data_IF_532816962806
#
_entry.id   IF_532816962806
#
_cell.length_a   1.000
_cell.length_b   1.000
_cell.length_c   1.000
_cell.angle_alpha   90.00
_cell.angle_beta   90.00
_cell.angle_gamma   90.00
#
_symmetry.space_group_name_H-M   'P 1'
#
loop_
_entity.id
_entity.type
_entity.pdbx_description
1 polymer ?
#
# COMPACT_ATOMS: atom_id res chain seq x y z
N UNK A 1 -34.10 7.63 -21.76
CA UNK A 1 -33.93 6.25 -21.87
C UNK A 1 -35.16 5.64 -22.30
N UNK A 2 -35.15 4.43 -23.17
CA UNK A 2 -36.79 3.89 -23.53
C UNK A 2 -36.38 2.70 -22.37
N UNK A 3 -37.30 2.44 -22.11
CA UNK A 3 -37.64 0.83 -20.83
C UNK A 3 -36.93 -0.17 -21.51
N UNK A 4 -36.77 -1.01 -22.82
CA UNK A 4 -35.70 -1.70 -23.17
C UNK A 4 -33.86 -1.29 -22.66
N UNK A 5 -33.38 0.10 -23.03
CA UNK A 5 -32.27 0.39 -22.64
C UNK A 5 -31.67 0.65 -21.22
N UNK A 6 -33.29 0.89 -20.16
CA UNK A 6 -33.14 1.04 -18.51
C UNK A 6 -32.89 -0.74 -18.09
N UNK A 7 -33.51 -1.20 -18.78
CA UNK A 7 -33.10 -2.60 -18.38
C UNK A 7 -32.10 -3.20 -18.52
N UNK A 8 -31.67 -3.05 -19.46
CA UNK A 8 -30.05 -3.67 -20.29
C UNK A 8 -28.85 -2.73 -19.16
N UNK A 9 -29.03 -1.79 -18.90
CA UNK A 9 -27.97 -0.85 -17.82
C UNK A 9 -28.01 -1.21 -16.64
N UNK A 10 -29.44 -1.88 -16.21
CA UNK A 10 -29.56 -2.36 -15.20
C UNK A 10 -28.80 -4.01 -15.13
N UNK A 11 -29.20 -4.59 -15.64
CA UNK A 11 -28.77 -5.83 -16.00
C UNK A 11 -27.42 -6.00 -16.05
N UNK A 12 -26.82 -4.80 -16.79
CA UNK A 12 -25.28 -4.49 -16.88
C UNK A 12 -24.40 -4.63 -15.64
N UNK A 13 -25.13 -3.58 -14.78
CA UNK A 13 -24.70 -3.06 -13.44
C UNK A 13 -24.54 -4.16 -12.71
N UNK A 14 -25.57 -5.32 -12.49
CA UNK A 14 -25.68 -5.84 -12.01
C UNK A 14 -24.70 -7.01 -12.15
N UNK A 15 -25.01 -7.56 -13.57
CA UNK A 15 -24.05 -8.30 -13.87
C UNK A 15 -22.22 -8.42 -13.68
N UNK A 16 -21.96 -7.35 -14.04
CA UNK A 16 -20.88 -6.39 -13.64
C UNK A 16 -20.13 -6.37 -11.73
N UNK A 17 -21.54 -6.43 -11.01
CA UNK A 17 -21.31 -6.33 -9.41
C UNK A 17 -21.13 -8.26 -9.37
N UNK A 18 -22.32 -8.85 -9.85
CA UNK A 18 -21.87 -10.25 -9.64
C UNK A 18 -20.51 -11.18 -9.88
N UNK A 19 -19.86 -10.12 -11.19
CA UNK A 19 -19.13 -10.87 -12.05
C UNK A 19 -17.61 -10.67 -11.27
N UNK A 20 -17.88 -9.32 -10.88
CA UNK A 20 -16.77 -8.56 -9.96
C UNK A 20 -16.57 -9.46 -8.56
N UNK A 21 -17.97 -9.71 -8.08
CA UNK A 21 -18.02 -10.88 -6.88
C UNK A 21 -17.30 -11.97 -7.00
N UNK A 22 -17.51 -12.54 -7.51
CA UNK A 22 -17.15 -14.04 -8.21
C UNK A 22 -15.70 -13.84 -8.27
N UNK A 23 -15.18 -12.69 -9.23
CA UNK A 23 -13.51 -12.94 -9.51
C UNK A 23 -12.88 -12.72 -8.12
N UNK A 24 -13.61 -11.90 -7.24
CA UNK A 24 -13.03 -11.66 -5.40
C UNK A 24 -12.68 -12.83 -4.79
N UNK A 25 -13.83 -13.54 -5.14
CA UNK A 25 -13.51 -15.07 -4.13
C UNK A 25 -13.16 -16.31 -4.43
N UNK A 26 -13.14 -16.36 -6.16
CA UNK A 26 -12.92 -18.11 -6.60
C UNK A 26 -11.99 -18.01 -7.20
N UNK A 27 -11.33 -19.23 -6.38
CA UNK A 27 -10.11 -19.43 -7.47
C UNK A 27 -10.25 -20.50 -8.58
N UNK A 28 -9.18 -20.69 -9.55
CA UNK A 28 -9.62 -21.29 -10.94
C UNK A 28 -8.47 -21.17 -11.67
N UNK A 29 -7.68 -23.24 -12.10
CA UNK A 29 -6.64 -22.70 -12.81
C UNK A 29 -7.16 -22.30 -14.45
N UNK A 30 -5.89 -21.53 -14.83
CA UNK A 30 -6.56 -21.24 -15.95
C UNK A 30 -5.62 -22.42 -17.25
N UNK A 31 -6.74 -22.36 -18.21
CA UNK A 31 -6.86 -23.43 -19.18
C UNK A 31 -5.86 -23.45 -19.77
N UNK A 32 -5.05 -24.64 -19.99
CA UNK A 32 -3.08 -24.29 -20.87
C UNK A 32 -2.27 -23.50 -20.13
N UNK A 33 -2.44 -22.96 -18.55
CA UNK A 33 -0.84 -22.57 -18.58
C UNK A 33 -0.88 -23.28 -17.05
N UNK A 34 0.10 -23.43 -16.60
CA UNK A 34 1.02 -23.20 -14.90
C UNK A 34 -0.06 -22.54 -14.12
N UNK A 35 -0.11 -21.30 -14.21
CA UNK A 35 -0.83 -20.32 -13.52
C UNK A 35 -2.09 -20.57 -13.13
N UNK A 36 -2.59 -20.75 -11.93
CA UNK A 36 -3.94 -20.36 -11.22
C UNK A 36 -4.42 -18.78 -11.00
N UNK A 37 -5.18 -19.07 -11.38
CA UNK A 37 -6.38 -17.57 -10.90
C UNK A 37 -6.46 -17.85 -9.71
N UNK A 38 -6.19 -17.00 -8.47
CA UNK A 38 -6.56 -16.67 -7.22
C UNK A 38 -7.17 -15.21 -7.04
N UNK A 39 -8.89 -15.65 -6.36
CA UNK A 39 -9.59 -14.57 -6.11
C UNK A 39 -8.52 -13.55 -5.68
N UNK A 40 -9.04 -12.51 -6.20
CA UNK A 40 -8.31 -10.99 -5.88
C UNK A 40 -8.63 -10.44 -4.47
N UNK A 41 -9.67 -10.90 -3.81
CA UNK A 41 -9.47 -10.51 -2.17
C UNK A 41 -8.90 -11.12 -1.24
N UNK A 42 -8.16 -12.15 -1.97
CA UNK A 42 -7.26 -13.41 -1.38
C UNK A 42 -5.42 -12.87 -1.24
N UNK A 43 -5.26 -11.91 -2.38
CA UNK A 43 -4.44 -11.29 -2.87
C UNK A 43 -3.31 -10.20 -2.13
N UNK A 44 -4.59 -9.25 -1.30
CA UNK A 44 -4.68 -8.55 -0.62
C UNK A 44 -3.60 -8.38 0.12
N UNK A 45 -2.02 -7.28 0.47
CA UNK A 45 -1.20 -7.60 1.09
C UNK A 45 -1.59 -7.54 2.55
N UNK A 46 -1.75 -8.54 3.47
CA UNK A 46 -2.32 -8.08 5.39
C UNK A 46 -0.64 -6.68 5.71
N UNK A 47 -1.22 -5.97 6.55
CA UNK A 47 -0.27 -5.68 7.43
C UNK A 47 -0.02 -6.45 8.73
N UNK A 48 1.66 -6.02 9.04
CA UNK A 48 2.11 -7.01 10.63
C UNK A 48 0.81 -6.66 11.48
N UNK A 49 0.02 -6.47 11.68
CA UNK A 49 -1.45 -6.13 13.05
C UNK A 49 -2.28 -6.95 12.55
N UNK A 50 -2.34 -7.36 11.48
CA UNK A 50 -3.46 -8.59 10.74
C UNK A 50 -2.41 -9.64 10.49
N UNK A 51 -1.50 -9.88 9.80
CA UNK A 51 -0.49 -11.58 9.41
C UNK A 51 0.18 -11.80 10.70
N UNK A 52 0.77 -10.88 11.42
CA UNK A 52 1.67 -11.37 12.92
C UNK A 52 2.45 -10.69 12.49
N UNK A 53 3.56 -11.26 13.19
CA UNK A 53 5.25 -10.94 12.54
C UNK A 53 5.83 -9.91 13.68
N UNK A 54 7.18 -9.30 13.14
CA UNK A 54 7.54 -8.31 13.87
C UNK A 54 8.32 -6.94 13.14
N UNK A 55 8.51 -6.15 13.68
CA UNK A 55 8.63 -5.35 13.91
C UNK A 55 9.85 -4.31 14.35
N UNK A 56 10.92 -3.55 13.27
CA UNK A 56 12.22 -3.74 14.03
C UNK A 56 12.58 -2.16 14.03
N UNK A 57 12.80 -1.13 14.73
CA UNK A 57 12.96 0.06 14.40
C UNK A 57 14.22 0.43 14.75
N UNK A 58 15.62 0.90 13.96
CA UNK A 58 16.59 0.97 13.99
C UNK A 58 16.63 2.59 13.95
N UNK A 59 17.66 3.16 15.04
CA UNK A 59 18.52 4.25 14.76
C UNK A 59 19.47 4.29 13.90
N UNK A 60 19.59 5.21 12.70
CA UNK A 60 20.81 5.41 12.02
C UNK A 60 21.75 6.15 12.70
N UNK A 61 22.77 6.26 12.63
CA UNK A 61 24.02 6.58 13.78
C UNK A 61 24.47 8.12 12.37
N UNK A 62 24.43 9.00 13.02
CA UNK A 62 25.02 10.20 11.68
C UNK A 62 26.27 9.64 12.03
N UNK A 63 26.80 9.82 10.74
CA UNK A 63 28.35 9.78 10.81
C UNK A 63 28.82 11.06 9.44
N UNK A 64 29.77 11.78 10.10
CA UNK A 64 30.61 13.13 9.28
C UNK A 64 31.00 12.43 8.06
N UNK A 65 30.79 11.22 7.64
CA UNK A 65 31.34 10.69 6.29
C UNK A 65 29.79 10.89 5.01
N UNK A 66 30.43 11.83 3.91
CA UNK A 66 29.74 12.13 2.65
C UNK A 66 28.76 11.58 2.54
N UNK A 67 27.63 12.09 1.73
CA UNK A 67 26.43 11.29 1.56
C UNK A 67 25.14 10.30 2.13
N UNK A 68 25.08 10.96 3.50
CA UNK A 68 24.29 9.95 4.40
C UNK A 68 23.35 9.40 3.16
N UNK A 69 22.34 10.24 2.90
CA UNK A 69 20.65 10.18 2.22
C UNK A 69 21.32 9.11 0.98
N UNK A 70 22.21 8.76 0.19
CA UNK A 70 22.58 7.48 -0.31
C UNK A 70 23.15 6.53 0.30
N UNK A 71 23.81 6.43 1.31
CA UNK A 71 23.86 5.56 2.40
C UNK A 71 23.12 4.98 3.10
N UNK A 72 21.72 5.75 3.34
CA UNK A 72 20.76 4.74 3.88
C UNK A 72 20.29 4.55 3.24
N UNK A 73 19.29 5.05 1.75
CA UNK A 73 18.73 4.00 1.20
C UNK A 73 19.32 2.91 0.20
N UNK A 74 21.16 3.01 0.25
CA UNK A 74 21.56 1.95 -0.32
C UNK A 74 21.30 0.90 0.90
N UNK A 75 21.31 1.09 2.32
CA UNK A 75 21.40 0.24 3.26
C UNK A 75 19.76 0.15 3.57
N UNK A 76 19.02 0.29 3.45
CA UNK A 76 17.16 0.15 2.97
C UNK A 76 17.21 -1.02 1.64
N UNK A 77 17.66 -0.69 0.46
CA UNK A 77 17.62 -1.56 -0.47
C UNK A 77 18.63 -2.70 -0.16
N UNK A 78 19.54 -2.72 0.69
CA UNK A 78 20.26 -4.40 0.58
C UNK A 78 19.42 -4.97 1.72
N UNK A 79 18.91 -4.13 2.56
CA UNK A 79 18.13 -5.19 4.28
C UNK A 79 16.82 -5.97 2.80
N UNK A 80 16.03 -5.13 2.08
CA UNK A 80 14.70 -5.28 1.46
C UNK A 80 15.67 -6.75 0.87
N UNK A 81 16.92 -6.55 -0.16
CA UNK A 81 17.32 -7.84 -0.99
C UNK A 81 17.71 -8.71 -0.15
N UNK A 82 18.22 -8.64 1.07
CA UNK A 82 18.52 -9.49 2.38
C UNK A 82 17.32 -10.74 2.55
N UNK A 83 16.11 -10.03 2.93
CA UNK A 83 15.07 -10.27 3.34
C UNK A 83 14.07 -11.18 2.20
N UNK A 84 14.48 -10.66 1.21
CA UNK A 84 13.76 -11.45 0.28
C UNK A 84 14.57 -12.64 -0.48
N UNK A 85 15.86 -12.96 -0.23
CA UNK A 85 16.65 -13.68 -0.47
C UNK A 85 16.32 -14.90 0.56
N UNK A 86 16.23 -14.32 2.11
CA UNK A 86 15.82 -15.45 2.98
C UNK A 86 14.43 -15.91 3.14
N UNK A 87 13.51 -15.35 2.23
CA UNK A 87 12.07 -15.97 1.44
C UNK A 87 11.07 -15.19 2.16
N UNK A 88 11.25 -14.24 3.16
CA UNK A 88 10.72 -12.87 3.10
C UNK A 88 10.19 -12.04 2.27
N UNK A 89 9.27 -12.40 1.37
CA UNK A 89 8.96 -11.76 -0.05
C UNK A 89 8.09 -10.49 0.11
N UNK A 90 7.46 -10.76 1.49
CA UNK A 90 6.45 -9.24 1.70
C UNK A 90 7.12 -8.77 3.35
N UNK A 91 8.01 -8.65 3.31
CA UNK A 91 8.95 -7.63 4.22
C UNK A 91 9.29 -6.26 3.31
N UNK A 92 8.72 -5.00 4.06
CA UNK A 92 9.17 -3.78 4.18
C UNK A 92 10.28 -3.24 4.81
N UNK A 93 10.87 -2.19 3.92
CA UNK A 93 11.64 -1.36 4.81
C UNK A 93 11.91 -0.12 4.75
N UNK A 94 11.43 0.93 5.51
CA UNK A 94 11.21 1.98 4.91
C UNK A 94 11.79 3.37 6.38
N UNK A 95 12.38 4.09 5.42
CA UNK A 95 12.95 5.16 6.05
C UNK A 95 12.41 6.58 6.74
N UNK A 96 12.12 6.55 7.64
CA UNK A 96 11.41 7.52 9.16
C UNK A 96 12.53 8.31 9.82
N UNK A 97 11.74 9.01 10.42
CA UNK A 97 12.40 10.16 11.74
C UNK A 97 11.82 9.85 12.49
N UNK A 98 12.65 9.90 13.66
CA UNK A 98 11.96 9.91 15.38
C UNK A 98 11.87 11.40 15.52
N UNK A 99 11.22 11.07 16.79
CA UNK A 99 10.66 12.41 17.01
C UNK A 99 12.17 13.35 17.49
N UNK A 100 13.05 12.76 17.79
CA UNK A 100 14.27 13.49 17.72
C UNK A 100 15.24 13.97 16.81
N UNK A 101 14.72 13.84 15.47
CA UNK A 101 15.03 14.44 14.44
C UNK A 101 15.89 13.40 13.70
N UNK A 102 16.63 12.31 14.61
CA UNK A 102 16.97 11.27 13.93
C UNK A 102 17.00 10.24 12.92
N UNK A 103 17.65 10.18 12.11
CA UNK A 103 17.08 8.81 10.62
C UNK A 103 16.57 7.91 11.20
N UNK A 104 15.80 6.89 10.68
CA UNK A 104 15.48 5.85 11.18
C UNK A 104 15.26 4.79 10.24
N UNK A 105 15.26 4.04 9.87
CA UNK A 105 14.87 2.41 9.71
C UNK A 105 14.30 1.69 10.17
N UNK A 106 12.89 1.45 9.73
CA UNK A 106 11.86 0.83 9.86
C UNK A 106 11.43 -1.05 9.17
N UNK A 107 11.88 -2.23 9.33
CA UNK A 107 11.44 -3.02 8.82
C UNK A 107 10.73 -3.64 9.52
N UNK A 108 9.50 -3.99 8.78
CA UNK A 108 8.58 -4.90 8.52
C UNK A 108 8.54 -6.44 8.41
N UNK A 109 8.06 -7.43 8.89
CA UNK A 109 8.17 -8.51 8.79
C UNK A 109 7.11 -9.53 8.85
N UNK A 110 5.99 -9.84 7.92
CA UNK A 110 4.51 -9.99 8.16
C UNK A 110 5.16 -11.51 8.17
N UNK A 111 4.04 -12.63 8.96
CA UNK A 111 4.07 -13.96 9.19
C UNK A 111 5.50 -14.82 9.59
N UNK A 112 6.03 -14.10 10.54
CA UNK A 112 7.13 -14.50 11.11
C UNK A 112 6.58 -15.37 12.21
N UNK A 113 7.35 -17.10 11.87
CA UNK A 113 7.02 -18.23 13.87
C UNK A 113 8.22 -17.94 14.40
N UNK A 114 9.34 -17.29 14.05
CA UNK A 114 10.62 -16.97 14.52
C UNK A 114 11.14 -15.55 14.43
N UNK A 115 10.02 -14.93 15.61
CA UNK A 115 10.90 -13.59 16.14
C UNK A 115 12.46 -13.29 16.42
N UNK A 116 12.77 -13.97 17.12
CA UNK A 116 14.21 -13.59 18.26
C UNK A 116 15.47 -13.91 16.67
N UNK A 117 15.51 -14.85 16.23
CA UNK A 117 16.39 -15.38 14.27
C UNK A 117 15.88 -14.13 13.11
N UNK A 118 15.27 -13.73 13.07
CA UNK A 118 15.25 -12.83 12.08
C UNK A 118 15.49 -11.86 12.91
N UNK A 119 15.53 -10.68 14.07
CA UNK A 119 16.07 -9.83 14.78
C UNK A 119 17.42 -9.86 14.66
N UNK A 120 18.09 -11.36 14.67
CA UNK A 120 19.48 -11.76 14.74
C UNK A 120 19.92 -11.57 12.85
N UNK A 121 19.01 -11.76 12.71
CA UNK A 121 19.27 -11.80 11.32
C UNK A 121 19.16 -10.36 10.61
N UNK A 122 18.60 -9.27 10.89
CA UNK A 122 19.04 -7.80 10.72
C UNK A 122 19.80 -7.17 11.45
N UNK A 123 19.41 -7.33 12.80
CA UNK A 123 20.62 -6.37 13.54
C UNK A 123 22.10 -6.52 13.12
N UNK A 124 22.34 -7.68 11.92
CA UNK A 124 23.79 -7.39 11.64
C UNK A 124 23.43 -7.03 10.51
N UNK A 125 24.40 -5.45 10.44
CA UNK A 125 24.44 -4.70 9.25
C UNK A 125 25.47 -5.32 8.42
N UNK A 126 24.64 -5.51 7.07
CA UNK A 126 25.49 -6.52 6.03
C UNK A 126 26.85 -5.73 5.82
N UNK A 127 27.97 -6.21 6.49
CA UNK A 127 29.16 -5.49 6.11
C UNK A 127 29.82 -6.23 5.90
N UNK A 128 30.52 -5.89 4.56
CA UNK A 128 31.41 -6.74 3.75
C UNK A 128 32.97 -6.61 4.33
N UNK A 129 33.82 -8.02 4.55
CA UNK A 129 34.70 -8.20 5.22
C UNK A 129 35.89 -8.68 3.84
N UNK A 130 36.98 -8.59 3.58
CA UNK A 130 37.75 -9.48 3.08
C UNK A 130 39.08 -10.18 4.05
N UNK A 131 39.10 -10.98 4.51
CA UNK A 131 40.11 -11.82 5.26
C UNK A 131 41.04 -12.95 5.02
N UNK A 132 42.57 -13.05 5.39
CA UNK A 132 42.93 -13.40 4.91
C UNK A 132 42.84 -15.57 5.96
N UNK A 133 42.31 -15.53 6.63
CA UNK A 133 42.36 -16.54 7.26
C UNK A 133 40.20 -16.90 7.30
N UNK A 134 40.28 -18.19 7.25
CA UNK A 134 38.72 -18.58 7.22
C UNK A 134 38.55 -18.99 8.46
N UNK A 135 37.27 -17.91 9.01
CA UNK A 135 36.57 -17.86 9.89
C UNK A 135 35.41 -18.87 9.80
N UNK A 136 35.19 -20.11 8.63
CA UNK A 136 34.18 -20.60 8.96
C UNK A 136 32.77 -19.78 8.05
N UNK A 137 31.89 -20.85 7.64
CA UNK A 137 30.71 -20.24 7.19
C UNK A 137 30.03 -19.40 7.48
N UNK A 138 29.57 -18.99 8.80
CA UNK A 138 29.41 -18.16 9.77
C UNK A 138 30.46 -17.32 10.69
N UNK A 139 30.58 -16.00 10.71
CA UNK A 139 31.80 -15.44 11.63
C UNK A 139 30.76 -14.48 12.23
N UNK A 140 31.42 -13.81 13.69
CA UNK A 140 30.87 -12.79 14.58
C UNK A 140 31.01 -11.77 13.86
N UNK A 141 30.92 -10.26 14.28
CA UNK A 141 31.26 -9.28 13.40
C UNK A 141 32.47 -9.07 14.18
N UNK A 142 32.77 -9.30 15.31
CA UNK A 142 34.10 -8.82 16.12
C UNK A 142 34.99 -9.71 15.65
N UNK A 143 34.87 -10.87 15.34
CA UNK A 143 35.75 -11.90 14.97
C UNK A 143 36.63 -11.09 13.79
N UNK A 144 35.50 -10.91 12.60
CA UNK A 144 35.50 -10.44 11.20
C UNK A 144 36.23 -8.69 11.39
N UNK A 145 35.73 -7.95 12.21
CA UNK A 145 36.03 -6.98 12.65
C UNK A 145 37.91 -6.55 12.89
N UNK A 146 38.05 -8.05 13.61
CA UNK A 146 39.56 -8.13 13.62
C UNK A 146 40.50 -8.52 12.72
N UNK A 147 39.84 -9.56 11.99
CA UNK A 147 40.88 -10.65 11.50
C UNK A 147 40.36 -10.05 9.99
N UNK A 148 39.81 -8.73 9.84
CA UNK A 148 39.70 -8.31 8.14
C UNK A 148 40.86 -7.06 7.97
N UNK A 149 41.43 -7.67 6.58
CA UNK A 149 42.89 -6.72 6.19
C UNK A 149 41.93 -5.40 5.05
N UNK A 150 40.54 -5.53 5.04
CA UNK A 150 39.98 -4.66 3.81
C UNK A 150 38.02 -4.81 4.55
N UNK A 151 37.30 -3.81 5.36
CA UNK A 151 36.26 -3.58 4.85
C UNK A 151 35.64 -3.13 3.77
N UNK A 152 34.20 -3.42 3.39
CA UNK A 152 33.72 -3.23 2.05
C UNK A 152 33.63 -1.45 2.40
N UNK A 153 33.14 -1.20 3.57
CA UNK A 153 32.12 0.29 3.88
C UNK A 153 33.57 1.44 3.67
N UNK A 154 34.56 0.99 4.05
CA UNK A 154 35.61 2.25 3.97
C UNK A 154 36.12 2.03 2.69
N UNK A 155 36.56 0.79 1.85
CA UNK A 155 37.42 0.65 0.88
C UNK A 155 37.04 0.36 -0.82
N UNK A 156 35.25 -0.36 -0.65
CA UNK A 156 34.94 -0.29 -1.98
C UNK A 156 34.39 0.32 -2.30
N UNK A 157 34.12 1.24 -3.92
CA UNK A 157 33.67 1.71 -4.53
C UNK A 157 32.96 1.26 -5.32
N UNK A 158 32.82 0.36 -6.00
CA UNK A 158 31.71 -0.34 -6.24
C UNK A 158 32.51 -1.94 -6.93
N UNK A 159 30.94 -2.71 -6.90
CA UNK A 159 31.02 -4.34 -7.31
C UNK A 159 29.90 -4.23 -8.82
N UNK A 160 30.27 -4.70 -9.49
CA UNK A 160 29.61 -4.79 -10.68
C UNK A 160 29.99 -6.31 -11.67
N UNK A 161 29.05 -6.73 -12.24
CA UNK A 161 29.43 -7.78 -13.21
C UNK A 161 29.55 -7.40 -14.58
N UNK A 162 31.17 -8.15 -15.01
CA UNK A 162 32.38 -7.71 -15.95
C UNK A 162 32.31 -8.92 -16.93
N UNK A 163 33.27 -9.28 -17.54
CA UNK A 163 33.34 -10.36 -18.14
C UNK A 163 35.09 -10.50 -18.39
N UNK A 164 35.74 -11.82 -17.84
CA UNK A 164 37.18 -12.11 -17.46
C UNK A 164 37.48 -12.07 -19.15
N UNK A 165 38.94 -12.32 -19.24
CA UNK A 165 39.45 -12.37 -20.56
C UNK A 165 39.39 -13.73 -21.43
N UNK A 166 38.50 -14.46 -21.24
CA UNK A 166 38.33 -15.70 -21.86
C UNK A 166 36.95 -15.55 -22.03
N UNK A 167 36.24 -14.29 -22.09
CA UNK A 167 34.47 -14.08 -22.34
C UNK A 167 33.73 -14.44 -21.20
N UNK A 168 34.16 -15.08 -19.92
CA UNK A 168 33.46 -15.48 -19.37
C UNK A 168 32.36 -14.67 -18.01
N UNK A 169 32.08 -14.98 -17.66
CA UNK A 169 31.39 -13.44 -16.47
C UNK A 169 31.79 -13.84 -15.43
N UNK A 170 32.18 -12.72 -15.10
CA UNK A 170 32.99 -12.24 -13.61
C UNK A 170 32.43 -11.15 -12.72
N UNK A 171 33.00 -10.93 -11.66
CA UNK A 171 32.81 -10.03 -10.77
C UNK A 171 33.81 -8.47 -10.90
N UNK A 172 33.71 -7.52 -11.08
CA UNK A 172 34.41 -6.69 -11.00
C UNK A 172 34.06 -6.09 -9.42
N UNK A 173 35.30 -5.50 -9.14
CA UNK A 173 35.37 -4.76 -7.62
C UNK A 173 36.61 -3.49 -7.94
N UNK A 174 35.49 -2.07 -7.53
CA UNK A 174 36.39 -1.12 -7.77
C UNK A 174 36.95 -0.74 -6.36
N UNK A 175 38.05 -0.62 -5.75
CA UNK A 175 37.93 0.29 -4.28
C UNK A 175 38.47 1.72 -4.73
N UNK A 176 38.15 2.61 -3.60
CA UNK A 176 38.43 3.97 -3.75
C UNK A 176 40.46 3.72 -3.15
N UNK A 177 40.65 4.97 -3.43
CA UNK A 177 42.33 5.32 -3.14
C UNK A 177 43.12 4.59 -1.97
N UNK A 178 41.96 4.39 -0.78
CA UNK A 178 43.28 3.71 0.36
C UNK A 178 42.90 2.20 0.17
N UNK A 179 41.91 2.00 -0.18
CA UNK A 179 41.27 0.64 -1.00
C UNK A 179 42.58 -0.50 -1.61
N UNK A 180 42.79 0.27 -2.49
CA UNK A 180 43.67 -0.02 -3.72
C UNK A 180 45.01 0.04 -3.09
N UNK A 181 45.22 1.17 -2.62
CA UNK A 181 46.90 0.71 -2.04
C UNK A 181 46.96 -0.44 -0.94
N UNK A 182 45.82 -0.78 0.21
CA UNK A 182 45.71 -1.81 1.06
C UNK A 182 45.75 -3.02 0.50
N UNK A 183 44.38 -3.08 -0.43
CA UNK A 183 44.47 -4.51 -1.25
C UNK A 183 45.61 -4.50 -2.16
N UNK A 184 47.09 -4.14 -3.14
CA UNK A 184 47.47 -3.53 -3.44
C UNK A 184 48.74 -4.61 -2.47
N UNK A 185 49.07 -3.80 -1.51
CA UNK A 185 50.33 -4.89 -0.50
C UNK A 185 49.94 -6.04 -0.37
N UNK A 186 48.53 -6.22 0.45
CA UNK A 186 47.72 -7.47 1.05
C UNK A 186 48.02 -8.20 -0.35
N UNK A 187 47.84 -8.31 -1.63
CA UNK A 187 47.60 -9.16 -2.74
C UNK A 187 48.98 -9.25 -2.75
N UNK A 188 50.15 -8.67 -2.87
CA UNK A 188 51.55 -8.59 -3.52
C UNK A 188 52.12 -9.58 -2.19
N UNK A 189 52.08 -9.35 -1.11
CA UNK A 189 52.71 -10.49 -0.16
C UNK A 189 51.71 -12.01 0.01
N UNK A 190 50.79 -11.92 -0.77
CA UNK A 190 49.63 -13.17 -0.38
C UNK A 190 49.18 -14.27 -2.17
N UNK A 191 50.32 -13.75 -3.03
CA UNK A 191 49.92 -14.54 -4.42
C UNK A 191 50.08 -15.91 -4.04
N UNK A 192 48.97 -16.84 -4.18
CA UNK A 192 48.56 -18.38 -4.65
C UNK A 192 48.07 -19.04 -3.20
N UNK A 193 47.33 -17.65 -2.36
CA UNK A 193 46.98 -18.44 -1.22
C UNK A 193 45.30 -17.61 -1.66
N UNK A 194 44.03 -18.25 -0.58
CA UNK A 194 43.14 -17.74 -0.76
C UNK A 194 42.88 -16.52 0.19
N UNK A 195 41.58 -15.98 -0.28
CA UNK A 195 40.86 -14.66 0.74
C UNK A 195 39.56 -14.96 0.85
N UNK A 196 38.96 -14.85 1.78
CA UNK A 196 37.25 -15.15 2.25
C UNK A 196 36.91 -13.94 2.20
N UNK A 197 35.70 -13.66 1.39
CA UNK A 197 34.73 -12.59 1.42
C UNK A 197 33.41 -12.88 2.38
N UNK A 198 33.68 -11.70 3.44
CA UNK A 198 31.87 -12.23 4.43
C UNK A 198 31.17 -11.29 3.50
N UNK A 199 30.16 -11.57 4.02
CA UNK A 199 28.79 -10.18 3.85
C UNK A 199 27.68 -10.45 4.99
N UNK A 200 27.62 -9.65 5.85
CA UNK A 200 26.60 -9.84 7.25
C UNK A 200 26.88 -10.90 8.19
N UNK A 201 28.28 -11.20 8.32
CA UNK A 201 28.68 -12.84 8.76
C UNK A 201 28.85 -13.58 7.76
N UNK A 202 28.11 -13.95 6.77
CA UNK A 202 28.14 -15.03 5.86
C UNK A 202 29.18 -14.95 5.05
N UNK A 203 30.45 -16.29 5.10
CA UNK A 203 30.89 -16.60 3.42
C UNK A 203 30.34 -16.86 2.23
N UNK A 204 30.58 -15.25 1.75
CA UNK A 204 29.83 -15.73 0.45
C UNK A 204 31.17 -16.36 -1.12
N UNK A 205 32.21 -15.83 -0.61
CA UNK A 205 33.61 -16.62 -1.44
C UNK A 205 34.68 -16.92 -1.26
N UNK A 206 35.10 -17.63 -1.66
CA UNK A 206 36.87 -17.67 -1.64
C UNK A 206 37.68 -17.46 -2.83
N UNK A 207 38.13 -16.62 -3.42
CA UNK A 207 38.72 -16.79 -4.45
C UNK A 207 40.51 -16.59 -4.27
N UNK A 208 41.22 -17.42 -5.03
CA UNK A 208 42.30 -16.88 -5.11
C UNK A 208 42.86 -16.01 -5.60
N UNK A 209 44.25 -15.57 -4.69
CA UNK A 209 45.31 -14.56 -5.49
C UNK A 209 45.90 -15.16 -6.20
N UNK A 210 45.65 -14.88 -7.41
CA UNK A 210 46.66 -14.99 -8.99
C UNK A 210 47.60 -14.37 -8.98
N UNK A 211 47.32 -12.78 -8.85
CA UNK A 211 48.76 -11.92 -8.80
C UNK A 211 48.70 -10.38 -7.98
N UNK A 212 49.43 -9.92 -7.80
CA UNK A 212 49.22 -8.27 -6.94
C UNK A 212 48.42 -7.42 -7.96
N UNK A 213 47.60 -7.11 -7.05
CA UNK A 213 46.43 -6.14 -7.60
C UNK A 213 46.56 -4.79 -6.95
N UNK A 214 47.69 -3.90 -8.09
CA UNK A 214 47.37 -2.60 -7.26
C UNK A 214 47.35 -1.35 -8.57
N UNK A 215 46.61 -2.23 -9.20
CA UNK A 215 45.46 -0.69 -10.05
C UNK A 215 43.92 -0.45 -9.14
N UNK A 216 43.94 -0.61 -8.00
CA UNK A 216 42.19 -0.54 -7.46
C UNK A 216 41.55 -1.03 -8.33
N UNK A 217 41.59 -2.37 -8.83
CA UNK A 217 40.40 -2.79 -9.28
C UNK A 217 40.77 -4.50 -9.35
N UNK A 218 39.96 -5.37 -9.26
CA UNK A 218 39.79 -6.98 -9.13
C UNK A 218 39.03 -7.57 -10.02
N UNK A 219 39.37 -8.83 -10.19
CA UNK A 219 38.36 -9.31 -11.04
C UNK A 219 38.15 -10.81 -10.06
N UNK A 220 36.67 -11.25 -9.80
CA UNK A 220 36.97 -12.40 -9.47
C UNK A 220 35.79 -13.35 -10.80
N UNK A 221 37.18 -14.08 -11.22
CA UNK A 221 36.40 -15.12 -11.96
C UNK A 221 35.91 -16.31 -11.33
N UNK A 222 34.82 -17.42 -12.23
CA UNK A 222 34.91 -18.42 -11.51
C UNK A 222 33.95 -18.68 -12.76
N UNK A 223 32.79 -19.99 -12.55
CA UNK A 223 31.78 -20.96 -13.42
C UNK A 223 30.39 -19.87 -13.16
N UNK A 224 30.53 -18.72 -13.37
CA UNK A 224 29.48 -17.23 -13.67
C UNK A 224 28.55 -17.33 -15.02
N UNK A 225 27.19 -17.94 -14.66
CA UNK A 225 26.21 -17.25 -15.48
C UNK A 225 26.23 -15.97 -15.30
N UNK A 226 25.21 -15.05 -15.89
CA UNK A 226 25.07 -13.08 -15.82
C UNK A 226 24.48 -13.23 -14.21
N UNK A 227 23.43 -14.33 -14.47
CA UNK A 227 22.13 -13.76 -13.21
C UNK A 227 23.32 -14.38 -12.47
N UNK A 228 24.07 -15.55 -11.71
CA UNK A 228 24.80 -15.30 -10.72
C UNK A 228 25.81 -14.37 -10.34
N UNK A 229 26.75 -13.96 -11.66
CA UNK A 229 27.45 -12.84 -10.97
C UNK A 229 26.86 -11.64 -10.79
N UNK A 230 25.68 -11.47 -11.23
CA UNK A 230 24.33 -10.32 -10.72
C UNK A 230 24.32 -10.47 -9.59
N UNK A 231 24.15 -11.45 -8.91
CA UNK A 231 23.44 -11.85 -7.51
C UNK A 231 24.99 -11.51 -6.74
N UNK A 232 26.12 -11.96 -7.08
CA UNK A 232 26.91 -12.23 -6.07
C UNK A 232 27.96 -10.58 -6.41
N UNK A 233 27.67 -9.92 -7.19
CA UNK A 233 27.62 -8.25 -7.34
C UNK A 233 26.82 -7.66 -6.68
N UNK A 234 25.54 -8.11 -6.79
CA UNK A 234 24.84 -6.66 -5.94
C UNK A 234 24.48 -7.38 -4.35
N UNK A 235 25.23 -8.66 -3.72
CA UNK A 235 25.76 -8.63 -2.40
C UNK A 235 26.58 -8.20 -1.91
N UNK A 236 28.25 -8.08 -2.68
CA UNK A 236 28.77 -7.60 -2.15
C UNK A 236 28.68 -5.80 -2.75
N UNK A 237 27.96 -5.52 -3.32
CA UNK A 237 27.91 -4.22 -2.89
C UNK A 237 26.68 -3.61 -2.30
N UNK A 238 25.70 -4.74 -1.70
CA UNK A 238 25.16 -4.13 -0.37
C UNK A 238 26.29 -4.03 0.64
N UNK A 239 26.92 -4.72 1.09
CA UNK A 239 28.22 -5.10 1.57
C UNK A 239 29.18 -3.39 2.01
N UNK A 240 28.86 -2.49 1.26
CA UNK A 240 29.60 -1.52 1.06
C UNK A 240 28.76 -0.40 1.46
N UNK A 241 27.29 -0.28 1.55
CA UNK A 241 26.36 1.07 2.49
C UNK A 241 26.11 0.82 3.67
N UNK A 242 26.98 1.29 4.59
CA UNK A 242 27.27 0.93 5.68
C UNK A 242 27.40 1.87 6.37
N UNK A 243 25.35 2.48 7.10
CA UNK A 243 25.09 3.11 8.37
C UNK A 243 25.04 2.08 9.07
N UNK A 244 25.55 2.62 10.20
CA UNK A 244 25.77 1.64 11.90
C UNK A 244 24.07 1.49 12.36
N UNK A 245 23.55 0.72 12.68
CA UNK A 245 22.02 0.18 12.77
C UNK A 245 21.97 0.37 14.18
N UNK A 246 21.31 1.14 15.08
CA UNK A 246 21.30 0.71 16.69
C UNK A 246 19.72 0.58 16.82
N UNK A 247 19.16 -1.19 17.60
CA UNK A 247 17.79 -1.44 17.76
C UNK A 247 17.71 -0.27 18.57
N UNK A 248 16.13 0.53 18.52
CA UNK A 248 15.59 1.42 18.62
C UNK A 248 14.50 0.96 19.83
N UNK A 249 13.52 -0.03 18.91
CA UNK A 249 12.78 -0.59 19.21
C UNK A 249 12.09 -1.55 18.40
N UNK A 250 11.67 -2.56 19.03
CA UNK A 250 11.18 -3.93 18.86
C UNK A 250 9.74 -4.44 18.96
N UNK A 251 8.65 -4.57 18.06
CA UNK A 251 7.53 -5.27 18.44
C UNK A 251 7.24 -6.44 17.54
N UNK A 252 7.08 -7.43 18.19
CA UNK A 252 6.14 -9.16 18.35
C UNK A 252 4.97 -8.91 18.21
N UNK A 253 4.25 -8.94 17.04
CA UNK A 253 2.58 -8.74 17.08
C UNK A 253 2.33 -10.65 16.77
N UNK A 254 1.69 -11.11 17.48
CA UNK A 254 1.27 -12.75 17.74
C UNK A 254 -0.24 -13.01 16.15
N UNK A 255 0.12 -14.10 15.39
CA UNK A 255 -0.56 -14.15 14.32
C UNK A 255 -1.67 -14.57 14.56
N UNK A 256 -2.18 -15.24 15.66
CA UNK A 256 -3.72 -15.58 16.61
C UNK A 256 -4.76 -14.45 17.20
N UNK A 257 -3.68 -12.83 16.89
CA UNK A 257 -4.61 -11.74 17.74
C UNK A 257 -4.49 -11.39 15.73
N UNK A 258 -4.39 -11.10 15.13
CA UNK A 258 -4.51 -11.11 13.50
C UNK A 258 -5.75 -11.72 13.35
N UNK A 259 -5.93 -12.81 12.74
CA UNK A 259 -7.06 -13.92 12.69
C UNK A 259 -8.02 -13.58 13.30
N UNK A 260 -8.66 -13.36 14.52
CA UNK A 260 -9.50 -13.20 15.14
C UNK A 260 -10.11 -11.80 14.94
N UNK A 261 -9.19 -10.91 14.96
CA UNK A 261 -9.32 -9.20 14.44
C UNK A 261 -10.04 -9.46 12.94
N UNK A 262 -9.42 -9.96 11.87
CA UNK A 262 -9.63 -10.27 10.64
C UNK A 262 -11.29 -10.61 10.62
N UNK A 263 -11.29 -11.72 11.36
CA UNK A 263 -12.88 -12.06 11.62
C UNK A 263 -13.89 -11.14 12.30
N UNK A 264 -13.47 -10.50 12.84
CA UNK A 264 -14.58 -9.87 14.02
C UNK A 264 -14.75 -8.45 12.75
N UNK A 265 -13.87 -7.77 12.62
CA UNK A 265 -13.81 -6.83 11.76
C UNK A 265 -15.21 -7.21 10.61
N UNK A 266 -14.59 -8.49 9.96
CA UNK A 266 -15.85 -8.72 8.77
C UNK A 266 -17.01 -8.91 8.90
N UNK A 267 -17.08 -9.43 10.18
CA UNK A 267 -18.32 -9.50 10.96
C UNK A 267 -19.63 -7.99 10.70
N UNK A 268 -18.44 -7.45 11.45
CA UNK A 268 -18.89 -6.16 11.72
C UNK A 268 -19.28 -5.20 10.59
N UNK A 269 -18.19 -5.42 9.28
CA UNK A 269 -18.41 -4.61 8.09
C UNK A 269 -19.95 -5.69 7.37
N UNK A 270 -19.80 -6.87 7.66
CA UNK A 270 -21.73 -7.54 6.88
C UNK A 270 -22.35 -6.34 7.81
N UNK A 271 -22.63 -6.74 8.64
CA UNK A 271 -23.99 -6.06 9.76
C UNK A 271 -23.73 -4.81 9.52
N UNK A 272 -23.02 -3.67 9.72
CA UNK A 272 -22.72 -2.02 9.20
C UNK A 272 -23.53 -2.44 7.38
N UNK A 273 -23.09 -2.93 6.53
CA UNK A 273 -23.49 -2.61 5.32
C UNK A 273 -24.62 -3.39 5.32
N UNK A 274 -25.49 -4.40 6.05
CA UNK A 274 -26.84 -4.54 6.12
C UNK A 274 -27.65 -3.62 6.61
N UNK A 275 -27.26 -3.01 7.74
CA UNK A 275 -27.84 -1.99 8.19
C UNK A 275 -28.45 -1.40 7.48
N UNK A 276 -27.15 -0.18 6.36
CA UNK A 276 -26.83 0.24 5.92
C UNK A 276 -28.34 0.16 4.47
N UNK A 277 -27.91 -0.79 4.38
CA UNK A 277 -29.38 -1.32 3.10
C UNK A 277 -30.69 -0.68 3.78
N UNK A 278 -31.56 -1.71 4.88
CA UNK A 278 -32.11 -1.62 5.51
C UNK A 278 -32.61 -0.12 5.53
N UNK A 279 -31.96 0.68 6.04
CA UNK A 279 -32.02 2.04 6.01
C UNK A 279 -32.21 3.11 5.00
N UNK A 280 -31.52 2.50 4.23
CA UNK A 280 -31.40 3.20 2.74
C UNK A 280 -32.77 3.23 2.02
N UNK A 281 -33.50 1.18 2.02
CA UNK A 281 -34.82 0.70 1.56
C UNK A 281 -35.60 1.57 2.47
N UNK A 282 -35.55 1.57 3.78
CA UNK A 282 -36.81 2.09 4.13
C UNK A 282 -37.25 3.47 3.99
N UNK A 283 -36.00 4.74 4.22
CA UNK A 283 -36.11 5.92 4.26
C UNK A 283 -36.19 6.34 3.20
N UNK A 284 -35.40 6.14 1.87
CA UNK A 284 -35.29 6.75 0.88
C UNK A 284 -36.13 5.58 -0.13
N UNK A 285 -36.70 4.45 -0.25
CA UNK A 285 -37.53 3.65 -0.70
C UNK A 285 -36.25 3.60 -2.26
N UNK A 286 -36.99 3.81 -3.43
CA UNK A 286 -36.79 3.95 -4.98
C UNK A 286 -35.62 4.52 -5.05
N UNK A 287 -34.88 5.67 -4.11
CA UNK A 287 -33.85 6.48 -4.31
C UNK A 287 -32.52 5.86 -3.38
N UNK A 288 -33.61 4.91 -2.24
CA UNK A 288 -32.39 4.22 -1.55
C UNK A 288 -31.92 2.78 -2.36
N UNK A 289 -33.01 2.12 -2.99
CA UNK A 289 -32.14 1.10 -4.04
C UNK A 289 -31.24 1.62 -4.71
N UNK A 290 -31.54 2.43 -5.53
CA UNK A 290 -30.39 2.89 -5.93
C UNK A 290 -28.98 3.69 -5.72
N UNK A 291 -28.72 3.86 -4.52
CA UNK A 291 -27.98 3.99 -3.53
C UNK A 291 -27.37 2.59 -3.00
N UNK A 292 -28.30 1.43 -2.51
CA UNK A 292 -27.76 -0.07 -2.68
C UNK A 292 -26.92 -0.74 -3.69
N UNK A 293 -27.56 -0.47 -4.88
CA UNK A 293 -27.02 -1.00 -5.86
C UNK A 293 -25.72 0.01 -6.08
N UNK A 294 -25.39 1.17 -6.56
CA UNK A 294 -24.28 2.28 -6.43
C UNK A 294 -23.37 1.67 -5.11
N UNK A 295 -23.67 1.26 -3.91
CA UNK A 295 -22.89 0.66 -3.22
C UNK A 295 -22.39 -0.72 -2.81
N UNK A 296 -23.18 -1.65 -3.29
CA UNK A 296 -22.30 -2.45 -4.35
C UNK A 296 -21.24 -2.11 -5.30
N UNK A 297 -21.46 -1.57 -6.22
CA UNK A 297 -20.51 -1.18 -7.00
C UNK A 297 -19.26 -0.63 -6.07
N UNK A 298 -19.34 -0.22 -5.62
CA UNK A 298 -18.08 0.70 -4.76
C UNK A 298 -17.86 -0.55 -3.64
N UNK A 299 -18.29 -1.00 -3.24
CA UNK A 299 -17.62 -2.34 -2.21
C UNK A 299 -16.21 -2.79 -3.23
N UNK A 300 -17.09 -3.22 -4.58
CA UNK A 300 -16.44 -4.50 -5.33
C UNK A 300 -14.91 -3.57 -5.72
N UNK A 301 -15.46 -2.37 -6.10
CA UNK A 301 -14.37 -1.71 -6.67
C UNK A 301 -13.19 -1.41 -5.53
N UNK A 302 -13.84 -1.13 -4.23
CA UNK A 302 -12.86 -1.00 -3.37
C UNK A 302 -12.19 -2.54 -3.32
N UNK A 303 -12.70 -3.23 -2.69
CA UNK A 303 -12.01 -4.41 -2.86
C UNK A 303 -10.95 -5.04 -3.65
N UNK A 304 -10.95 -4.40 -5.07
CA UNK A 304 -10.46 -4.46 -6.43
C UNK A 304 -9.22 -3.58 -6.32
N UNK A 305 -9.83 -2.20 -6.15
CA UNK A 305 -8.09 -1.51 -5.76
C UNK A 305 -7.68 -1.89 -4.47
N UNK A 306 -7.76 -2.08 -3.88
CA UNK A 306 -7.02 -2.77 -2.53
C UNK A 306 -6.19 -4.15 -3.11
N UNK A 307 -6.56 -4.88 -3.78
CA UNK A 307 -5.84 -6.22 -3.96
C UNK A 307 -5.18 -5.74 -5.33
N UNK A 308 -4.95 -4.43 -6.32
CA UNK A 308 -4.46 -4.17 -7.52
C UNK A 308 -3.46 -3.53 -7.28
N UNK A 309 -3.30 -2.72 -6.05
CA UNK A 309 -2.31 -1.64 -5.90
C UNK A 309 -0.98 -1.77 -5.20
N UNK A 310 0.06 -2.26 -5.30
CA UNK A 310 0.95 -3.51 -5.22
C UNK A 310 1.32 -2.08 -3.43
N UNK A 311 1.35 -1.29 -3.20
CA UNK A 311 1.70 -0.23 -1.99
C UNK A 311 0.45 -0.11 -1.09
N UNK A 312 -0.77 -0.66 -1.20
CA UNK A 312 -1.66 -1.17 0.03
C UNK A 312 -1.53 -2.34 0.62
N UNK A 313 -1.10 -1.91 1.87
CA UNK A 313 -1.27 -3.11 3.04
C UNK A 313 -2.42 -3.09 3.28
N UNK A 314 -3.75 -3.97 4.02
CA UNK A 314 -4.88 -3.87 4.72
C UNK A 314 -4.45 -3.90 6.17
N UNK A 315 -3.95 -2.80 7.28
CA UNK A 315 -4.09 -2.79 8.54
C UNK A 315 -5.44 -2.62 9.30
N UNK A 316 -5.55 -3.40 10.73
CA UNK A 316 -6.16 -2.78 11.56
C UNK A 316 -7.07 -1.74 11.47
N UNK A 317 -6.30 -0.43 11.31
CA UNK A 317 -7.25 0.73 10.89
C UNK A 317 -7.22 0.62 9.98
N UNK A 318 -6.34 0.16 8.89
CA UNK A 318 -7.32 0.27 7.56
C UNK A 318 -8.45 -0.20 7.01
N UNK A 319 -8.82 -1.16 8.07
CA UNK A 319 -10.15 -1.55 7.81
C UNK A 319 -11.52 -0.85 8.65
N UNK A 320 -11.07 -0.37 9.33
CA UNK A 320 -11.63 1.40 9.95
C UNK A 320 -12.12 2.00 8.76
N UNK A 321 -10.29 2.43 8.41
CA UNK A 321 -10.99 3.49 6.96
C UNK A 321 -12.05 3.11 5.70
N UNK A 322 -11.78 1.60 5.60
CA UNK A 322 -12.98 0.88 4.79
C UNK A 322 -14.37 1.13 5.22
N UNK A 323 -14.63 0.92 6.28
CA UNK A 323 -16.20 1.17 7.07
C UNK A 323 -16.43 2.45 7.17
N UNK A 324 -15.24 3.52 7.69
CA UNK A 324 -15.69 4.97 7.65
C UNK A 324 -16.12 5.27 6.06
N UNK A 325 -14.89 5.08 5.24
CA UNK A 325 -15.95 5.50 3.82
C UNK A 325 -16.96 4.94 3.37
N UNK A 326 -17.18 3.79 3.57
CA UNK A 326 -18.43 2.98 3.31
C UNK A 326 -19.70 4.18 3.98
N UNK A 327 -19.32 4.33 5.00
CA UNK A 327 -20.27 5.51 5.54
C UNK A 327 -20.56 6.73 4.66
N UNK A 328 -19.15 6.88 4.15
CA UNK A 328 -19.60 8.60 3.62
C UNK A 328 -19.66 8.22 2.09
N UNK A 329 -19.90 6.81 1.98
CA UNK A 329 -20.32 7.22 0.27
C UNK A 329 -21.61 6.94 0.55
N UNK A 330 -22.33 6.42 1.98
CA UNK A 330 -23.98 6.80 1.47
C UNK A 330 -24.41 8.28 2.12
N UNK A 331 -23.29 9.10 2.76
CA UNK A 331 -24.18 9.98 3.17
C UNK A 331 -24.16 11.15 1.75
N UNK A 332 -22.79 10.74 0.93
CA UNK A 332 -23.00 11.61 -0.08
C UNK A 332 -24.48 11.40 -1.17
N UNK A 333 -25.12 10.27 -1.30
CA UNK A 333 -26.44 9.98 -1.48
C UNK A 333 -27.91 10.36 -0.86
N UNK A 334 -27.34 10.41 0.86
CA UNK A 334 -28.54 11.25 1.28
C UNK A 334 -28.56 12.60 1.19
N UNK A 335 -26.86 13.48 1.11
CA UNK A 335 -27.63 14.89 0.69
C UNK A 335 -28.13 14.97 -0.54
N UNK A 336 -27.78 14.43 -1.78
CA UNK A 336 -28.70 14.09 -3.06
C UNK A 336 -29.97 14.26 -3.32
N UNK A 337 -30.58 13.04 -1.81
CA UNK A 337 -31.93 12.77 -2.07
C UNK A 337 -32.27 13.82 -1.35
N UNK A 338 -32.05 14.22 0.37
CA UNK A 338 -32.88 15.32 0.52
C UNK A 338 -32.76 16.26 -0.31
N UNK A 339 -32.11 16.71 -1.00
CA UNK A 339 -31.97 17.96 -2.18
C UNK A 339 -33.03 17.44 -3.54
N UNK A 340 -33.29 16.14 -3.38
CA UNK A 340 -34.46 16.00 -4.91
C UNK A 340 -35.63 15.78 -3.93
N UNK A 341 -35.78 15.37 -2.80
CA UNK A 341 -37.12 15.75 -1.96
C UNK A 341 -37.34 17.07 -1.87
N UNK A 342 -36.51 18.00 -1.15
CA UNK A 342 -37.02 19.21 -1.06
C UNK A 342 -37.24 20.08 -2.93
N UNK A 343 -36.45 19.95 -3.70
CA UNK A 343 -36.85 20.09 -5.10
C UNK A 343 -38.07 20.03 -5.48
N UNK A 344 -38.91 18.53 -5.10
CA UNK A 344 -39.75 18.04 -5.41
C UNK A 344 -40.95 18.64 -4.70
N UNK A 345 -40.44 18.94 -3.60
CA UNK A 345 -41.30 19.47 -1.94
C UNK A 345 -42.30 20.59 -2.36
N UNK A 346 -41.07 21.55 -3.24
CA UNK A 346 -41.55 23.35 -3.62
C UNK A 346 -41.74 23.45 -5.32
N UNK A 347 -41.85 21.91 -5.94
CA UNK A 347 -42.21 22.35 -7.40
C UNK A 347 -42.87 21.74 -7.84
N UNK A 348 -43.62 22.73 -9.11
CA UNK A 348 -44.79 21.62 -10.06
C UNK A 348 -43.81 20.25 -10.98
N UNK A 349 -42.75 20.59 -10.77
CA UNK A 349 -42.11 20.00 -11.78
C UNK A 349 -41.74 18.76 -11.98
N UNK A 350 -41.49 18.04 -13.48
CA UNK A 350 -41.40 16.37 -12.92
C UNK A 350 -40.15 16.08 -12.04
N UNK A 351 -40.69 14.47 -11.55
CA UNK A 351 -39.50 13.80 -10.90
C UNK A 351 -37.99 13.96 -11.38
N UNK A 352 -38.27 13.44 -12.75
CA UNK A 352 -37.01 13.56 -13.95
C UNK A 352 -36.02 15.03 -13.57
N UNK A 353 -36.43 15.92 -13.42
CA UNK A 353 -35.90 17.59 -13.61
C UNK A 353 -35.42 17.84 -12.22
N UNK A 354 -36.57 17.46 -11.06
CA UNK A 354 -35.78 17.60 -9.79
C UNK A 354 -34.72 16.69 -9.21
N UNK A 355 -34.63 14.92 -9.80
CA UNK A 355 -33.80 14.92 -9.97
C UNK A 355 -32.31 15.44 -10.06
N UNK A 356 -32.55 15.79 -11.60
CA UNK A 356 -31.53 16.32 -12.45
C UNK A 356 -30.94 18.01 -11.43
N UNK A 357 -32.29 18.85 -10.78
CA UNK A 357 -31.90 19.66 -10.13
C UNK A 357 -30.77 19.34 -9.32
N UNK A 358 -31.37 18.84 -7.92
CA UNK A 358 -30.75 17.91 -6.61
C UNK A 358 -29.46 17.92 -7.06
N UNK A 359 -29.13 17.00 -8.17
CA UNK A 359 -27.66 16.07 -8.43
C UNK A 359 -26.51 17.66 -8.37
N UNK A 360 -27.31 18.40 -9.11
CA UNK A 360 -26.65 19.80 -9.68
C UNK A 360 -26.36 20.39 -8.35
N UNK A 361 -27.31 20.26 -7.78
CA UNK A 361 -26.61 21.92 -6.37
C UNK A 361 -26.05 20.79 -5.55
N UNK A 362 -26.37 19.70 -5.13
CA UNK A 362 -25.38 18.81 -4.13
C UNK A 362 -24.22 18.79 -4.57
N UNK A 363 -23.83 18.40 -6.11
CA UNK A 363 -22.37 18.21 -6.12
C UNK A 363 -21.32 19.04 -5.86
N UNK A 364 -21.51 20.24 -5.56
CA UNK A 364 -20.40 21.08 -4.81
C UNK A 364 -20.37 20.93 -3.34
N UNK A 365 -20.96 20.91 -2.56
CA UNK A 365 -21.07 20.32 -1.02
C UNK A 365 -20.73 19.68 -0.92
N UNK A 366 -20.96 18.53 -1.96
CA UNK A 366 -20.02 17.42 -1.60
C UNK A 366 -18.99 16.79 -2.23
N UNK A 367 -18.27 17.79 -3.11
CA UNK A 367 -16.86 17.44 -3.60
C UNK A 367 -15.98 18.37 -2.39
N UNK A 368 -16.70 19.82 -1.99
CA UNK A 368 -16.27 20.66 -0.53
C UNK A 368 -16.06 19.41 0.55
N UNK A 369 -16.63 18.92 1.19
CA UNK A 369 -16.82 17.78 1.93
C UNK A 369 -15.72 16.88 1.59
N UNK A 370 -15.65 16.30 0.92
CA UNK A 370 -14.56 14.94 0.45
C UNK A 370 -13.29 15.59 0.05
N UNK A 371 -13.05 17.14 -0.34
CA UNK A 371 -11.98 17.78 -0.36
C UNK A 371 -11.17 17.94 1.09
N UNK A 372 -12.08 18.23 2.19
CA UNK A 372 -11.46 18.67 3.11
C UNK A 372 -10.92 16.98 3.73
N UNK A 373 -11.79 15.85 3.85
CA UNK A 373 -11.67 15.03 4.44
C UNK A 373 -10.19 14.02 3.74
N UNK A 374 -10.44 14.43 1.91
CA UNK A 374 -8.51 14.09 1.34
C UNK A 374 -7.80 14.65 1.83
N UNK A 375 -7.63 15.91 2.12
CA UNK A 375 -6.68 16.41 2.82
C UNK A 375 -6.04 16.14 4.23
N UNK A 376 -7.06 15.60 5.08
CA UNK A 376 -6.58 14.98 6.37
C UNK A 376 -6.24 13.84 5.93
N UNK A 377 -6.82 12.79 5.01
CA UNK A 377 -5.98 11.41 4.39
C UNK A 377 -4.67 11.49 4.15
N UNK A 378 -4.11 12.79 2.99
CA UNK A 378 -3.02 12.86 2.34
C UNK A 378 -1.87 13.21 3.52
N UNK A 379 -2.14 14.02 4.41
CA UNK A 379 -1.63 14.36 5.58
C UNK A 379 -0.97 13.46 6.39
N UNK A 380 -2.26 12.64 6.89
CA UNK A 380 -1.98 11.13 7.66
C UNK A 380 -1.16 10.34 6.53
N UNK A 381 -1.23 10.12 5.21
CA UNK A 381 -0.06 9.64 4.37
C UNK A 381 1.10 9.39 4.81
N UNK A 382 1.57 11.03 4.24
CA UNK A 382 2.58 11.65 4.14
C UNK A 382 3.69 11.53 6.06
N UNK A 383 2.33 11.69 7.11
CA UNK A 383 3.62 12.27 8.38
C UNK A 383 2.61 11.03 9.17
N UNK A 384 1.94 9.74 8.68
CA UNK A 384 1.54 8.70 9.48
C UNK A 384 2.84 7.48 9.79
N UNK A 385 2.44 6.83 10.85
CA UNK A 385 3.21 5.55 11.12
C UNK A 385 2.36 4.53 10.41
N UNK A 386 3.45 3.12 10.10
CA UNK A 386 3.32 2.31 8.76
C UNK A 386 1.42 1.71 9.30
N UNK A 387 1.40 1.76 10.74
CA UNK A 387 -0.51 1.40 10.20
C UNK A 387 -0.97 2.53 10.03
N UNK A 388 -0.92 3.85 10.61
CA UNK A 388 -1.79 4.86 10.11
C UNK A 388 -1.75 5.43 8.50
N UNK A 389 -0.61 4.81 7.95
CA UNK A 389 -0.83 4.88 6.15
C UNK A 389 -1.37 3.96 6.08
N UNK A 390 -1.63 2.74 6.20
CA UNK A 390 -2.49 1.78 5.74
C UNK A 390 -4.43 2.53 6.04
N UNK A 391 -4.26 2.97 7.29
CA UNK A 391 -6.31 3.86 7.72
C UNK A 391 -5.82 5.04 6.53
N UNK A 392 -5.09 5.63 6.32
CA UNK A 392 -5.02 6.88 5.27
C UNK A 392 -5.13 6.54 4.11
N UNK A 393 -4.14 5.56 3.19
CA UNK A 393 -4.39 5.35 1.96
C UNK A 393 -5.81 4.62 1.63
N UNK A 394 -6.57 3.54 2.30
CA UNK A 394 -7.71 3.14 2.40
C UNK A 394 -8.72 3.96 2.49
N UNK A 395 -8.67 5.02 3.14
CA UNK A 395 -9.25 5.96 3.01
C UNK A 395 -9.24 6.89 2.04
N UNK A 396 -7.94 7.46 1.57
CA UNK A 396 -8.20 7.96 0.29
C UNK A 396 -8.77 7.51 -0.97
N UNK A 397 -8.59 6.28 -0.96
CA UNK A 397 -9.32 5.46 -2.20
C UNK A 397 -10.39 5.32 -2.03
N UNK A 398 -11.16 5.24 -1.03
CA UNK A 398 -12.29 5.00 0.01
C UNK A 398 -13.10 6.46 -0.76
N UNK A 399 -12.87 7.34 -0.33
CA UNK A 399 -13.30 8.95 -0.86
C UNK A 399 -13.14 8.63 -2.53
N UNK A 400 -11.78 8.56 -3.08
CA UNK A 400 -12.17 9.01 -4.62
C UNK A 400 -13.53 8.13 -5.24
N UNK A 401 -13.68 6.89 -4.49
CA UNK A 401 -14.61 5.88 -4.99
C UNK A 401 -15.73 6.08 -5.23
N UNK A 402 -15.75 7.06 -3.39
CA UNK A 402 -17.29 7.27 -3.65
C UNK A 402 -17.64 8.66 -3.97
N UNK A 403 -16.93 9.27 -4.40
CA UNK A 403 -17.27 10.61 -5.37
C UNK A 403 -17.69 9.99 -6.67
N UNK A 404 -16.64 9.13 -7.22
CA UNK A 404 -17.08 8.30 -8.48
C UNK A 404 -18.85 7.78 -8.58
N UNK A 405 -18.65 6.61 -7.35
CA UNK A 405 -19.71 5.94 -7.21
C UNK A 405 -21.43 7.11 -7.24
N UNK A 406 -21.04 7.93 -6.21
CA UNK A 406 -22.52 8.70 -5.69
C UNK A 406 -22.65 9.07 -6.83
N UNK A 407 -21.89 10.21 -7.61
CA UNK A 407 -21.70 11.12 -8.79
C UNK A 407 -22.40 10.51 -9.86
N UNK A 408 -21.26 9.38 -10.17
CA UNK A 408 -21.70 8.79 -11.85
C UNK A 408 -22.89 7.62 -11.80
N UNK A 409 -22.19 6.66 -10.71
CA UNK A 409 -23.30 5.31 -11.02
C UNK A 409 -24.12 5.40 -10.25
N UNK A 410 -24.61 5.90 -9.23
CA UNK A 410 -25.83 6.05 -8.46
C UNK A 410 -26.76 7.23 -9.51
N UNK A 411 -26.36 8.35 -9.83
CA UNK A 411 -27.21 8.96 -11.12
C UNK A 411 -27.72 8.46 -12.44
N UNK A 412 -26.49 6.63 -12.56
CA UNK A 412 -26.57 5.99 -13.91
C UNK A 412 -28.20 5.25 -13.92
N UNK A 413 -27.61 4.72 -12.33
CA UNK A 413 -29.27 3.77 -11.84
C UNK A 413 -29.99 4.30 -11.63
N UNK A 414 -30.20 5.89 -11.53
CA UNK A 414 -32.05 6.26 -11.35
C UNK A 414 -31.90 6.66 -12.54
N UNK A 415 -31.40 7.40 -13.21
CA UNK A 415 -31.56 7.16 -15.07
C UNK A 415 -32.13 6.11 -15.60
N UNK A 416 -32.09 4.82 -15.04
CA UNK A 416 -32.00 3.96 -15.44
C UNK A 416 -33.32 3.49 -14.97
N UNK A 417 -33.30 3.93 -13.37
CA UNK A 417 -34.69 3.57 -12.87
C UNK A 417 -36.07 4.36 -13.63
N UNK A 418 -36.07 5.59 -14.01
CA UNK A 418 -37.21 6.51 -14.25
C UNK A 418 -38.28 5.91 -15.58
N UNK A 419 -37.28 5.49 -16.57
CA UNK A 419 -38.21 5.14 -17.46
C UNK A 419 -39.51 3.80 -16.99
N UNK A 420 -39.32 2.88 -15.85
CA UNK A 420 -39.62 1.72 -15.34
C UNK A 420 -40.83 2.59 -14.17
N UNK A 421 -40.62 3.49 -13.78
CA UNK A 421 -41.57 4.15 -12.28
C UNK A 421 -41.41 5.48 -12.63
N UNK A 422 -41.62 6.43 -13.91
CA UNK A 422 -41.75 7.45 -13.80
C UNK A 422 -42.70 8.73 -13.43
N UNK A 423 -43.60 7.91 -12.63
CA UNK A 423 -45.20 8.86 -12.22
C UNK A 423 -45.41 8.31 -11.18
N UNK A 424 -44.36 7.38 -10.17
CA UNK A 424 -44.84 7.06 -8.83
C UNK A 424 -44.20 7.60 -7.69
N UNK A 425 -45.04 8.32 -7.33
CA UNK A 425 -44.52 9.43 -6.45
C UNK A 425 -43.92 8.60 -4.81
N UNK A 426 -44.84 7.44 -4.41
CA UNK A 426 -44.53 6.49 -3.67
C UNK A 426 -43.54 5.68 -3.56
N UNK A 427 -43.21 5.32 -4.81
CA UNK A 427 -41.87 4.43 -4.91
C UNK A 427 -40.90 5.03 -4.66
N UNK A 428 -40.47 6.65 -4.83
CA UNK A 428 -39.25 7.11 -4.61
C UNK A 428 -39.57 7.90 -3.32
N UNK A 429 -40.68 7.78 -2.33
CA UNK A 429 -40.88 8.59 -1.37
C UNK A 429 -40.86 10.24 -0.94
N UNK A 430 -41.36 10.62 -2.66
CA UNK A 430 -41.56 12.30 -2.66
C UNK A 430 -42.91 12.04 -2.40
N UNK A 431 -43.22 13.67 -1.55
CA UNK A 431 -44.41 14.17 -0.87
C UNK A 431 -44.63 15.14 -1.68
N UNK A 432 -45.59 16.12 -2.08
CA UNK A 432 -45.35 17.60 -2.19
C UNK A 432 -46.59 18.21 -1.44
N UNK A 433 -46.17 19.64 -1.14
CA UNK A 433 -47.21 20.19 0.11
C UNK A 433 -48.11 20.45 -1.05
N UNK A 434 -49.42 20.05 -0.21
CA UNK A 434 -50.51 20.57 -1.04
C UNK A 434 -50.60 22.09 -0.40
N UNK A 435 -50.98 23.23 -1.61
CA UNK A 435 -51.23 24.48 -1.26
C UNK A 435 -52.53 24.39 -0.39
N UNK A 436 -52.38 24.87 0.31
CA UNK A 436 -53.93 24.70 1.08
C UNK A 436 -54.52 25.98 0.07
N UNK A 437 -55.40 25.65 -0.24
CA UNK A 437 -56.42 26.80 -1.17
C UNK A 437 -56.88 27.56 0.09
N UNK A 438 -56.62 27.60 1.38
CA UNK A 438 -57.52 28.13 2.64
C UNK A 438 -56.24 30.03 2.61
N UNK A 439 -56.25 30.78 1.40
CA UNK A 439 -55.47 32.00 1.86
C UNK A 439 -56.13 33.17 0.69
N UNK A 440 -57.50 32.99 0.54
CA UNK A 440 -58.51 34.17 0.54
C UNK A 440 -59.06 34.38 1.48
N UNK A 441 -58.55 34.76 2.58
CA UNK A 441 -59.14 35.64 3.36
C UNK A 441 -58.18 36.65 4.26
N UNK A 442 -57.37 37.82 3.30
CA UNK A 442 -56.80 38.78 4.20
C UNK A 442 -57.90 39.52 4.27
N UNK A 443 -58.43 40.07 5.23
CA UNK A 443 -59.38 40.69 5.47
C UNK A 443 -58.66 42.82 5.03
N UNK A 444 -59.42 43.06 4.02
CA UNK A 444 -59.42 44.26 3.84
C UNK A 444 -59.47 45.37 4.83
N UNK A 445 -58.71 45.56 5.33
CA UNK A 445 -58.88 46.22 6.54
C UNK A 445 -57.54 46.98 7.25
N UNK A 446 -56.46 47.38 6.18
CA UNK A 446 -55.85 48.55 6.23
C UNK A 446 -55.96 49.50 4.84
N UNK A 447 -56.46 50.75 4.81
CA UNK A 447 -56.99 51.32 4.21
C UNK A 447 -57.84 52.48 4.19
N UNK A 448 -57.75 52.84 5.58
CA UNK A 448 -58.23 54.15 6.34
C UNK A 448 -57.10 54.57 7.46
N UNK A 449 -56.71 55.00 7.26
CA UNK A 449 -55.80 55.84 8.29
C UNK A 449 -54.52 56.69 7.99
N UNK A 450 -54.64 57.63 6.71
CA UNK A 450 -53.90 58.64 6.53
C UNK A 450 -54.75 59.53 5.89
N UNK A 451 -55.80 60.30 6.10
CA UNK A 451 -56.24 62.04 5.35
C UNK A 451 -56.25 62.65 6.23
#
# INVERSE_FOLDING_TARGET
MNKKKSIVVLCIVSVFIILMAVFAVVSFPIAGTVYDYTGYAKTIKLGLDMSGGVSAVFKVANDDHGDFDTRVSGTISSLQSLLVSKGYTEATVTKGTSSDGSTTIRVEIPDVDDPARVLELIGRPASLYFTLTDLGDEASNADLEKEAFLNGRDHLENAYVTTADNGDYAIGLKFNTEGAKKFGEITSANVGKKTYIYVGGQKIMEPSINAAITNGSAIITGNYTYQSAYEYATKLQSGTFGVTLQLAEVRSISATLGENSIRVALIAGIVGVALIFIFMACVYRGLGLAADLSLCVYIVLLIWFCAVLPWVQLTLPGIAGILLSIGMAVDANVIIFERVKDEYKHSTKPIATCIKTGFKRSTGAIIDGQVTTLIGAIVLWILGSASIVGFAVTLFIGIILSLFCSLVVTRLVLKAFMPLNSTSEKFYGLKRVKEDENNDSVPAQIAKEDA
#
